data_IF_445127096841
#
_entry.id   IF_445127096841
#
_cell.length_a   1.000
_cell.length_b   1.000
_cell.length_c   1.000
_cell.angle_alpha   90.00
_cell.angle_beta   90.00
_cell.angle_gamma   90.00
#
_symmetry.space_group_name_H-M   'P 1'
#
loop_
_entity.id
_entity.type
_entity.pdbx_description
1 polymer ?
#
# COMPACT_ATOMS: atom_id res chain seq x y z
N UNK A 1 11.85 -2.83 -1.04
CA UNK A 1 10.60 -2.27 0.32
C UNK A 1 9.75 -3.53 0.10
N UNK A 2 9.30 -3.99 1.07
CA UNK A 2 8.57 -4.69 1.34
C UNK A 2 6.77 -4.51 1.23
N UNK A 3 6.00 -5.13 0.52
CA UNK A 3 4.46 -4.47 1.00
C UNK A 3 3.68 -5.88 1.00
N UNK A 4 2.79 -5.80 1.92
CA UNK A 4 2.20 -6.41 2.19
C UNK A 4 0.88 -6.33 2.36
N UNK A 5 -0.27 -7.38 1.89
CA UNK A 5 -1.78 -6.84 1.26
C UNK A 5 -2.51 -7.48 2.07
N UNK A 6 -3.56 -7.11 2.62
CA UNK A 6 -4.70 -8.08 3.63
C UNK A 6 -5.65 -7.88 2.95
N UNK A 7 -6.92 -9.16 3.57
CA UNK A 7 -8.04 -8.84 3.51
C UNK A 7 -8.59 -8.79 1.49
N UNK A 8 -9.43 -8.89 1.19
CA UNK A 8 -9.58 -8.82 -0.33
C UNK A 8 -8.49 -7.97 -1.04
N UNK A 9 -7.59 -6.92 -0.37
CA UNK A 9 -6.71 -6.77 -1.54
C UNK A 9 -6.08 -7.27 -1.80
N UNK A 10 -5.43 -8.70 -1.16
CA UNK A 10 -4.96 -9.94 -1.37
C UNK A 10 -5.01 -10.60 -2.87
N UNK A 11 -6.90 -10.60 -2.63
CA UNK A 11 -7.25 -11.05 -3.90
C UNK A 11 -7.18 -10.25 -5.26
N UNK A 12 -6.89 -9.49 -4.96
CA UNK A 12 -7.10 -8.59 -6.66
C UNK A 12 -5.52 -8.28 -6.52
N UNK A 13 -4.21 -8.16 -5.86
CA UNK A 13 -3.16 -8.33 -5.76
C UNK A 13 -2.10 -9.49 -6.87
N UNK A 14 -3.26 -10.96 -5.59
CA UNK A 14 -2.81 -12.28 -5.90
C UNK A 14 -1.49 -12.60 -5.20
N UNK A 15 -1.13 -11.79 -4.11
CA UNK A 15 -0.07 -11.69 -2.95
C UNK A 15 -0.43 -11.50 -1.43
N UNK A 16 0.10 -12.40 -0.67
CA UNK A 16 0.39 -11.68 0.60
C UNK A 16 1.19 -10.61 1.07
N UNK A 17 2.02 -11.01 -0.36
CA UNK A 17 3.45 -10.26 0.70
C UNK A 17 4.59 -9.94 -1.33
N UNK A 18 5.28 -8.57 -1.19
CA UNK A 18 6.11 -9.05 -2.33
C UNK A 18 6.96 -7.92 -2.31
N UNK A 19 8.31 -7.88 -2.74
CA UNK A 19 9.14 -6.66 -2.99
C UNK A 19 9.09 -6.02 -4.02
N UNK A 20 9.31 -4.92 -3.74
CA UNK A 20 8.74 -3.95 -4.99
C UNK A 20 10.71 -3.10 -5.17
N UNK A 21 10.91 -2.93 -6.07
CA UNK A 21 12.09 -2.18 -6.41
C UNK A 21 11.93 -0.39 -5.69
N UNK A 22 12.53 -0.17 -4.63
CA UNK A 22 12.59 1.09 -4.37
C UNK A 22 13.30 2.41 -4.39
N UNK A 23 14.21 1.79 -5.91
CA UNK A 23 15.10 2.89 -6.48
C UNK A 23 14.46 4.32 -6.90
N UNK A 24 12.39 4.25 -7.28
CA UNK A 24 12.06 5.62 -7.75
C UNK A 24 11.29 6.01 -6.82
N UNK A 25 11.37 5.18 -5.64
CA UNK A 25 10.05 5.21 -4.61
C UNK A 25 10.68 6.16 -3.06
N UNK A 26 10.25 7.50 -3.34
CA UNK A 26 11.33 9.07 -2.10
C UNK A 26 9.90 8.64 -1.04
N UNK A 27 8.76 8.71 -1.38
CA UNK A 27 7.55 8.62 -0.53
C UNK A 27 6.45 7.68 -0.46
N UNK A 28 5.42 8.07 0.29
CA UNK A 28 4.01 7.06 -0.03
C UNK A 28 3.73 7.65 -0.85
N UNK A 29 3.52 8.64 -1.44
CA UNK A 29 2.42 8.80 -2.49
C UNK A 29 2.88 8.14 -3.66
N UNK A 30 4.38 8.24 -4.34
CA UNK A 30 4.72 7.65 -4.82
C UNK A 30 4.69 5.89 -5.42
N UNK A 31 4.75 5.76 -3.88
CA UNK A 31 4.16 4.36 -3.86
C UNK A 31 2.95 3.87 -4.44
N UNK A 32 1.95 4.69 -3.86
CA UNK A 32 0.51 4.56 -4.48
C UNK A 32 0.15 4.93 -4.92
N UNK A 33 0.97 5.64 -6.11
CA UNK A 33 0.91 5.68 -7.30
C UNK A 33 1.69 4.34 -8.31
N UNK A 34 2.38 3.98 -7.66
CA UNK A 34 2.89 2.69 -8.38
C UNK A 34 2.42 1.44 -8.50
N UNK A 35 2.11 1.42 -6.96
CA UNK A 35 0.80 0.29 -6.60
C UNK A 35 -0.72 0.65 -7.19
N UNK A 36 -1.07 1.30 -7.70
CA UNK A 36 -2.00 1.68 -8.92
C UNK A 36 -1.94 1.36 -9.82
N UNK A 37 -0.61 1.70 -10.55
CA UNK A 37 -0.18 1.83 -11.77
C UNK A 37 0.00 0.03 -12.22
N UNK A 38 0.25 -0.98 -11.14
CA UNK A 38 0.66 -2.03 -11.55
C UNK A 38 -1.00 -2.91 -10.66
N UNK A 39 -1.56 -2.37 -10.01
CA UNK A 39 -2.89 -3.36 -10.08
C UNK A 39 -3.80 -2.15 -10.14
N UNK A 40 -4.07 -1.91 -11.55
CA UNK A 40 -5.43 -0.71 -11.89
C UNK A 40 -6.53 -1.24 -11.17
N UNK A 41 -7.30 -2.39 -10.42
CA UNK A 41 -8.15 -2.76 -9.67
C UNK A 41 -8.33 -2.26 -8.74
N UNK A 42 -7.50 -1.67 -8.20
CA UNK A 42 -7.07 -1.05 -7.04
C UNK A 42 -7.34 0.30 -7.00
N UNK A 43 -7.52 1.15 -7.92
CA UNK A 43 -7.92 2.17 -8.39
C UNK A 43 -9.09 3.10 -7.95
N UNK A 44 -10.29 2.38 -8.00
CA UNK A 44 -11.35 2.88 -7.40
C UNK A 44 -11.62 2.43 -6.58
N UNK A 45 -10.88 2.15 -5.55
CA UNK A 45 -10.94 1.73 -3.92
C UNK A 45 -10.03 2.73 -3.65
N UNK A 46 -8.81 3.13 -4.10
CA UNK A 46 -7.46 4.42 -3.65
C UNK A 46 -8.88 5.78 -4.32
N UNK A 47 -9.72 5.76 -4.67
CA UNK A 47 -10.32 7.20 -5.31
C UNK A 47 -11.27 7.28 -4.13
N UNK A 48 -12.03 6.31 -4.02
CA UNK A 48 -12.82 6.33 -2.79
C UNK A 48 -12.25 6.50 -1.41
N UNK A 49 -11.31 6.47 -1.37
CA UNK A 49 -10.25 6.60 -0.13
C UNK A 49 -10.81 5.79 0.82
N UNK A 50 -11.22 4.36 0.37
CA UNK A 50 -11.29 2.92 1.14
C UNK A 50 -9.54 2.60 1.53
N UNK A 51 -8.62 2.33 0.83
CA UNK A 51 -7.02 1.96 1.16
C UNK A 51 -6.71 2.49 2.67
N UNK A 52 -6.16 1.81 3.31
CA UNK A 52 -5.44 2.26 4.21
C UNK A 52 -3.78 2.06 4.31
N UNK A 53 -3.15 2.67 4.91
CA UNK A 53 -1.48 2.10 4.67
C UNK A 53 -0.59 2.25 6.18
N UNK A 54 -0.22 1.30 6.08
CA UNK A 54 1.06 1.46 7.20
C UNK A 54 2.21 1.12 7.01
N UNK A 55 2.95 2.26 7.54
CA UNK A 55 4.63 1.58 7.34
C UNK A 55 5.51 1.49 8.83
N UNK A 56 5.58 0.51 8.73
CA UNK A 56 6.70 -0.59 9.42
C UNK A 56 5.81 -0.24 10.97
N UNK A 57 4.57 -0.94 10.51
CA UNK A 57 3.32 -1.50 11.92
C UNK A 57 2.99 0.17 11.86
N UNK A 58 3.07 1.21 11.60
CA UNK A 58 2.74 2.34 12.35
C UNK A 58 1.59 3.17 10.65
N UNK A 59 0.44 3.23 11.44
CA UNK A 59 -1.34 3.63 10.86
C UNK A 59 -0.62 5.13 9.69
N UNK A 60 -0.11 5.75 8.90
CA UNK A 60 -0.45 6.53 8.00
C UNK A 60 -1.29 7.70 7.38
N UNK A 61 -1.34 8.85 7.49
CA UNK A 61 -2.85 9.46 6.89
C UNK A 61 -2.22 10.11 5.93
N UNK A 62 -0.68 11.19 6.30
CA UNK A 62 -0.34 11.53 4.94
C UNK A 62 0.83 11.16 4.77
N UNK A 63 1.24 11.88 3.63
CA UNK A 63 2.57 11.36 2.79
C UNK A 63 4.08 11.74 3.66
N UNK A 64 4.56 10.80 4.13
CA UNK A 64 5.83 10.35 4.29
C UNK A 64 6.90 10.03 3.48
N UNK A 65 8.21 10.34 4.06
CA UNK A 65 9.11 9.91 3.20
C UNK A 65 9.57 8.48 3.34
N UNK A 66 10.20 7.07 2.64
CA UNK A 66 9.99 6.29 2.81
C UNK A 66 11.40 5.74 2.40
N UNK A 67 11.86 4.64 3.07
CA UNK A 67 13.52 4.57 2.81
C UNK A 67 13.26 2.61 2.52
N UNK A 68 14.66 2.28 1.47
CA UNK A 68 14.61 1.06 0.90
C UNK A 68 14.03 -0.37 1.50
N UNK A 69 14.30 -0.27 2.95
CA UNK A 69 13.82 -1.27 4.22
C UNK A 69 12.91 -1.15 4.62
N UNK A 70 11.84 0.02 4.39
CA UNK A 70 10.38 -0.11 4.87
C UNK A 70 9.77 -1.49 4.37
N UNK A 71 8.71 -1.58 5.75
CA UNK A 71 7.52 -2.54 5.08
C UNK A 71 6.05 -1.37 5.09
N UNK A 72 5.64 -1.76 3.83
CA UNK A 72 4.35 -1.25 4.03
C UNK A 72 3.42 -2.80 4.41
N UNK A 73 2.22 -1.74 4.37
CA UNK A 73 0.87 -2.89 4.95
C UNK A 73 -0.22 -2.43 4.23
N UNK A 74 -1.06 -2.70 3.18
CA UNK A 74 -1.83 -1.94 2.88
C UNK A 74 -3.40 -2.94 3.16
N UNK A 75 -4.33 -2.03 3.40
CA UNK A 75 -5.48 -3.15 3.85
C UNK A 75 -6.76 -2.28 3.89
N UNK A 76 -7.84 -2.60 4.10
CA UNK A 76 -9.32 -1.98 4.01
C UNK A 76 -9.35 -1.70 5.70
N UNK A 77 -10.47 -0.64 5.32
CA UNK A 77 -10.62 0.10 6.46
C UNK A 77 -11.41 -1.13 7.84
N UNK A 78 -11.19 -1.23 8.92
CA UNK A 78 -11.89 -2.17 10.13
C UNK A 78 -12.90 -1.65 10.42
N UNK A 79 -13.99 -3.14 9.86
CA UNK A 79 -15.58 -2.59 10.36
C UNK A 79 -15.60 -2.62 11.59
N UNK A 80 -16.32 -2.21 12.66
CA UNK A 80 -16.88 -2.15 13.50
C UNK A 80 -15.93 -1.83 14.31
N UNK A 81 -15.23 -1.08 14.28
CA UNK A 81 -14.02 -0.47 14.58
C UNK A 81 -14.47 -1.19 16.49
#
# INVERSE_FOLDING_TARGET
MKIKYFAWIKDITNYEEEEINSEKINNLDELKILIIKKYPKLKKHYDKDILRFAVNQEYIINNIKLDANDEIAIFPPVSGG
#
